data_IF_088068402078
#
_entry.id   IF_088068402078
#
_cell.length_a   1.000
_cell.length_b   1.000
_cell.length_c   1.000
_cell.angle_alpha   90.00
_cell.angle_beta   90.00
_cell.angle_gamma   90.00
#
_symmetry.space_group_name_H-M   'P 1'
#
loop_
_entity.id
_entity.type
_entity.pdbx_description
1 polymer ?
#
# COMPACT_ATOMS: atom_id res chain seq x y z
N UNK A 1 0.47 -7.85 17.52
CA UNK A 1 -1.15 -7.20 17.08
C UNK A 1 -1.67 -8.30 16.16
N UNK A 2 -3.12 -8.10 16.38
CA UNK A 2 -3.94 -8.58 15.28
C UNK A 2 -4.01 -8.23 13.84
N UNK A 3 -4.39 -8.90 13.03
CA UNK A 3 -4.27 -8.36 11.55
C UNK A 3 -5.37 -7.10 11.77
N UNK A 4 -6.44 -7.12 12.29
CA UNK A 4 -7.25 -5.55 12.69
C UNK A 4 -6.18 -4.45 13.08
N UNK A 5 -5.65 -4.87 14.75
CA UNK A 5 -4.29 -3.86 15.13
C UNK A 5 -3.80 -3.27 13.88
N UNK A 6 -2.86 -4.37 12.79
CA UNK A 6 -1.72 -4.10 11.58
C UNK A 6 -2.27 -3.19 10.90
N UNK A 7 -3.52 -3.41 10.72
CA UNK A 7 -4.25 -3.14 9.46
C UNK A 7 -4.73 -1.71 9.75
N UNK A 8 -5.01 -1.24 10.81
CA UNK A 8 -5.33 -0.15 11.28
C UNK A 8 -4.44 0.86 11.51
N UNK A 9 -3.42 0.57 12.11
CA UNK A 9 -2.05 1.37 12.23
C UNK A 9 -1.47 1.58 11.14
N UNK A 10 -1.47 0.47 9.84
CA UNK A 10 -0.80 1.15 8.86
C UNK A 10 -1.07 2.39 8.35
N UNK A 11 -2.52 2.89 8.41
CA UNK A 11 -2.68 3.86 8.10
C UNK A 11 -2.48 5.34 8.93
N UNK A 12 -2.01 4.96 9.96
CA UNK A 12 -0.85 6.24 10.84
C UNK A 12 0.61 6.39 10.49
N UNK A 13 1.24 5.42 9.52
CA UNK A 13 2.06 5.36 8.95
C UNK A 13 2.22 6.72 7.66
N UNK A 14 3.26 7.57 8.19
CA UNK A 14 3.91 8.68 7.70
C UNK A 14 4.73 7.83 6.17
N UNK A 15 3.96 8.68 5.00
CA UNK A 15 4.61 8.55 3.90
C UNK A 15 5.88 8.83 3.58
N UNK A 16 6.56 7.75 2.65
CA UNK A 16 8.01 7.64 2.64
C UNK A 16 8.43 9.01 1.75
N UNK A 17 9.11 9.54 2.25
CA UNK A 17 10.21 10.57 1.48
C UNK A 17 11.40 10.50 1.71
N UNK A 18 12.34 10.86 0.45
CA UNK A 18 13.73 10.78 0.37
C UNK A 18 14.24 12.22 0.95
N UNK A 19 15.59 12.21 1.18
CA UNK A 19 16.18 13.42 1.47
C UNK A 19 17.60 13.27 1.80
N UNK A 20 18.35 14.28 1.69
CA UNK A 20 20.23 14.08 1.46
C UNK A 20 20.74 14.20 2.47
N UNK A 21 19.95 14.39 3.66
CA UNK A 21 19.93 14.63 4.77
C UNK A 21 19.94 13.42 5.50
N UNK A 22 20.68 12.47 7.06
CA UNK A 22 20.42 12.12 7.86
C UNK A 22 19.09 12.50 8.62
N UNK A 23 17.83 11.52 8.70
CA UNK A 23 17.02 11.58 10.24
C UNK A 23 16.43 10.62 10.14
N UNK A 24 15.56 10.87 11.74
CA UNK A 24 15.20 9.29 12.03
C UNK A 24 14.08 8.74 10.99
N UNK A 25 14.21 7.31 11.28
CA UNK A 25 13.17 6.50 10.50
C UNK A 25 12.01 6.01 11.64
N UNK A 26 11.04 6.69 11.57
CA UNK A 26 10.05 6.51 12.75
C UNK A 26 9.34 4.74 12.55
N UNK A 27 9.00 4.79 11.37
CA UNK A 27 8.67 3.10 11.28
C UNK A 27 9.22 2.37 11.74
N UNK A 28 11.33 2.15 11.75
CA UNK A 28 11.95 1.65 11.87
C UNK A 28 12.43 1.58 12.92
N UNK A 29 12.28 2.64 13.88
CA UNK A 29 13.00 2.88 15.17
C UNK A 29 14.44 3.30 14.62
N UNK A 30 14.77 3.87 13.90
CA UNK A 30 16.14 4.24 13.11
C UNK A 30 16.20 5.63 13.34
N UNK A 31 17.86 5.87 14.15
CA UNK A 31 18.11 7.20 14.03
C UNK A 31 18.63 7.92 12.62
N UNK A 32 19.19 6.86 11.64
CA UNK A 32 19.15 7.22 10.27
C UNK A 32 19.40 6.04 9.60
N UNK A 33 18.64 6.06 8.47
CA UNK A 33 18.29 4.98 7.39
C UNK A 33 18.41 5.27 5.78
N UNK A 34 19.01 4.21 5.50
CA UNK A 34 19.28 4.47 3.81
C UNK A 34 19.13 3.11 3.55
N UNK A 35 18.76 3.08 2.02
CA UNK A 35 18.27 2.09 0.86
C UNK A 35 19.53 1.80 -0.06
N UNK A 36 20.50 0.73 -0.18
CA UNK A 36 21.35 0.81 -0.71
C UNK A 36 21.41 -1.11 -1.66
N UNK A 37 20.59 -1.59 -0.89
CA UNK A 37 20.34 -3.28 -1.38
C UNK A 37 19.70 -3.39 -2.92
N UNK A 38 19.05 -2.76 -3.64
CA UNK A 38 18.01 -3.58 -4.78
C UNK A 38 18.75 -2.07 -6.17
N UNK A 39 19.91 -1.97 -6.59
CA UNK A 39 20.75 -0.91 -7.47
C UNK A 39 19.81 -1.36 -8.65
N UNK A 40 19.24 -2.32 -8.97
CA UNK A 40 18.83 -3.02 -10.79
C UNK A 40 17.71 -2.13 -10.33
N UNK A 41 16.75 -2.44 -9.46
CA UNK A 41 15.11 -1.81 -9.28
C UNK A 41 14.73 -0.70 -9.22
N UNK A 42 15.97 -0.05 -8.03
CA UNK A 42 15.65 1.23 -7.36
C UNK A 42 17.13 2.43 -7.81
N UNK A 43 16.49 3.22 -8.51
CA UNK A 43 18.08 4.17 -9.09
C UNK A 43 18.45 4.64 -7.68
N UNK A 44 17.23 4.86 -6.51
CA UNK A 44 18.21 5.87 -5.39
C UNK A 44 18.93 4.72 -4.78
N UNK A 45 18.96 3.56 -4.79
CA UNK A 45 19.80 2.77 -4.47
C UNK A 45 20.95 2.53 -5.12
N UNK A 46 20.98 2.51 -6.96
CA UNK A 46 22.11 2.86 -7.17
C UNK A 46 22.89 4.17 -7.12
N UNK A 47 22.65 5.39 -6.54
CA UNK A 47 23.03 6.74 -6.08
C UNK A 47 23.71 6.45 -5.07
N UNK A 48 22.88 5.59 -3.68
CA UNK A 48 23.73 5.05 -2.66
C UNK A 48 25.17 4.18 -2.70
N UNK A 49 24.82 3.51 -3.70
CA UNK A 49 26.35 2.80 -3.98
C UNK A 49 27.13 3.74 -4.76
N UNK A 50 26.76 4.25 -5.44
CA UNK A 50 27.65 4.75 -6.18
C UNK A 50 28.47 6.31 -5.22
N UNK A 51 27.48 7.00 -4.06
CA UNK A 51 27.99 7.77 -3.22
C UNK A 51 29.18 6.57 -2.29
N UNK A 52 29.04 5.41 -1.61
CA UNK A 52 29.59 4.79 -1.24
C UNK A 52 31.09 4.54 -1.79
N UNK A 53 31.13 4.16 -3.15
CA UNK A 53 31.97 3.29 -3.85
C UNK A 53 33.09 5.32 -3.82
N UNK A 54 32.28 6.45 -3.77
CA UNK A 54 33.23 7.77 -3.62
C UNK A 54 33.69 8.11 -2.55
N UNK A 55 33.25 7.09 -1.48
CA UNK A 55 34.16 7.39 -0.48
C UNK A 55 35.71 6.24 -0.65
N UNK A 56 35.78 5.21 -1.32
CA UNK A 56 36.69 4.79 -1.44
C UNK A 56 37.52 5.42 -3.27
N UNK A 57 37.30 6.20 -3.45
CA UNK A 57 37.90 6.87 -4.69
C UNK A 57 37.31 6.39 -6.06
N UNK A 58 36.67 5.91 -5.95
CA UNK A 58 36.10 4.93 -7.15
C UNK A 58 35.34 5.83 -8.21
N UNK A 59 34.68 6.81 -7.64
CA UNK A 59 33.78 7.39 -8.40
C UNK A 59 33.88 9.13 -7.71
N UNK A 60 33.13 10.20 -8.57
CA UNK A 60 32.95 11.50 -8.04
C UNK A 60 31.88 11.03 -6.94
N UNK A 61 31.41 12.30 -5.83
CA UNK A 61 30.88 12.16 -4.69
C UNK A 61 29.73 13.53 -5.36
N UNK A 62 28.64 12.90 -5.66
CA UNK A 62 27.47 13.41 -6.10
C UNK A 62 27.08 15.19 -4.42
N UNK A 63 27.23 16.10 -5.36
CA UNK A 63 26.92 17.50 -4.69
C UNK A 63 25.43 17.31 -3.92
N UNK A 64 25.30 18.30 -2.85
CA UNK A 64 23.59 18.07 -2.59
C UNK A 64 22.70 19.05 -3.63
N UNK A 65 23.51 20.00 -4.42
CA UNK A 65 22.64 19.77 -5.62
C UNK A 65 22.06 19.10 -6.85
N UNK A 66 23.11 17.97 -6.98
CA UNK A 66 22.86 17.27 -7.67
C UNK A 66 22.20 16.27 -7.46
N UNK A 67 21.98 15.90 -5.35
CA UNK A 67 21.15 14.76 -5.18
C UNK A 67 20.11 15.72 -5.35
N UNK A 68 19.72 16.57 -4.63
CA UNK A 68 18.37 17.37 -5.18
C UNK A 68 17.60 17.12 -6.25
N UNK A 69 18.39 17.57 -7.42
CA UNK A 69 18.22 16.97 -8.75
C UNK A 69 17.42 15.95 -9.25
N UNK A 70 18.34 15.03 -8.68
CA UNK A 70 17.81 13.38 -8.86
C UNK A 70 16.23 13.21 -7.90
N UNK A 71 16.36 13.58 -6.86
CA UNK A 71 15.31 13.30 -6.10
C UNK A 71 14.12 13.93 -6.80
N UNK A 72 14.17 15.64 -6.89
CA UNK A 72 12.98 15.99 -8.16
C UNK A 72 12.54 15.27 -9.40
N UNK A 73 13.67 14.43 -10.25
CA UNK A 73 13.64 13.60 -11.27
C UNK A 73 12.72 12.43 -11.14
N UNK A 74 12.89 11.91 -9.86
CA UNK A 74 12.38 10.58 -9.29
C UNK A 74 10.97 10.72 -8.53
N UNK A 75 10.62 12.06 -8.35
CA UNK A 75 9.46 11.84 -7.28
C UNK A 75 8.18 11.53 -8.38
N UNK A 76 7.66 12.22 -9.34
CA UNK A 76 6.98 11.82 -10.47
C UNK A 76 6.78 10.32 -11.08
N UNK A 77 8.49 10.21 -11.90
CA UNK A 77 8.28 8.51 -11.67
C UNK A 77 7.34 7.57 -10.36
N UNK A 78 8.57 7.84 -9.37
CA UNK A 78 7.99 6.97 -7.83
C UNK A 78 6.49 7.07 -7.98
N UNK A 79 6.00 8.00 -8.17
CA UNK A 79 4.19 8.31 -7.66
C UNK A 79 3.73 7.66 -8.87
N UNK A 80 3.85 7.98 -9.96
CA UNK A 80 2.94 7.03 -11.02
C UNK A 80 3.41 5.63 -11.23
N UNK A 81 4.17 4.82 -10.81
CA UNK A 81 4.74 3.31 -10.49
C UNK A 81 4.07 3.10 -9.59
N UNK A 82 4.28 3.82 -8.82
CA UNK A 82 3.33 3.29 -7.74
C UNK A 82 1.88 3.06 -7.81
N UNK A 83 1.15 3.93 -8.37
CA UNK A 83 -0.43 4.02 -8.77
C UNK A 83 -0.71 2.94 -9.80
N UNK A 84 0.22 2.84 -10.56
CA UNK A 84 0.20 1.57 -11.53
C UNK A 84 0.16 0.36 -11.10
N UNK A 85 1.62 -0.16 -10.01
CA UNK A 85 1.25 -1.34 -9.57
C UNK A 85 -0.02 -1.79 -8.73
N UNK A 86 -0.37 -0.56 -7.90
CA UNK A 86 -1.74 -0.90 -6.93
C UNK A 86 -2.74 -1.16 -8.14
N UNK A 87 -3.27 -0.35 -9.03
CA UNK A 87 -3.74 -0.30 -9.49
C UNK A 87 -3.92 -2.06 -10.25
N UNK A 88 -3.03 -2.31 -11.28
CA UNK A 88 -2.64 -3.63 -12.19
C UNK A 88 -2.57 -4.79 -10.61
N UNK A 89 -2.43 -4.36 -9.61
CA UNK A 89 -2.51 -5.88 -8.60
C UNK A 89 -4.48 -5.77 -8.08
N UNK A 90 -4.79 -4.54 -7.72
CA UNK A 90 -6.03 -4.72 -7.70
C UNK A 90 -7.08 -5.08 -8.83
N UNK A 91 -6.67 -5.14 -10.09
CA UNK A 91 -7.40 -5.50 -11.48
C UNK A 91 -7.09 -6.85 -11.50
N UNK A 92 -5.60 -7.23 -11.18
CA UNK A 92 -5.82 -8.87 -11.74
C UNK A 92 -6.93 -9.24 -10.17
N UNK A 93 -6.81 -9.23 -9.36
CA UNK A 93 -7.38 -9.63 -7.97
C UNK A 93 -9.04 -9.44 -7.89
N UNK A 94 -9.33 -8.29 -8.90
CA UNK A 94 -10.84 -8.31 -9.18
C UNK A 94 -11.17 -9.19 -10.40
N UNK A 95 -10.23 -9.44 -11.52
CA UNK A 95 -10.40 -10.44 -12.25
C UNK A 95 -10.30 -11.73 -11.69
N UNK A 96 -10.14 -12.07 -10.90
CA UNK A 96 -10.41 -13.34 -10.15
C UNK A 96 -11.32 -13.32 -9.47
N UNK A 97 -11.87 -12.44 -8.82
CA UNK A 97 -12.94 -12.41 -8.03
C UNK A 97 -14.50 -12.50 -8.73
N UNK A 98 -14.26 -12.06 -10.23
CA UNK A 98 -15.72 -12.39 -11.39
C UNK A 98 -15.74 -13.75 -11.27
N UNK A 99 -14.99 -14.46 -10.91
CA UNK A 99 -15.03 -16.57 -11.18
C UNK A 99 -15.49 -16.55 -10.02
N UNK A 100 -16.28 -16.01 -9.41
CA UNK A 100 -15.99 -15.88 -7.76
C UNK A 100 -17.25 -15.46 -7.17
N UNK A 101 -18.61 -14.73 -8.19
CA UNK A 101 -19.73 -14.20 -7.97
C UNK A 101 -20.72 -14.77 -7.42
N UNK A 102 -21.45 -14.87 -6.38
CA UNK A 102 -22.34 -15.50 -6.30
C UNK A 102 -21.82 -16.73 -4.49
N UNK A 103 -20.02 -16.75 -4.27
CA UNK A 103 -19.89 -17.70 -3.36
C UNK A 103 -19.53 -16.54 -2.14
N UNK A 104 -19.51 -17.18 -1.11
CA UNK A 104 -19.14 -16.29 0.09
C UNK A 104 -17.91 -16.45 0.59
N UNK A 105 -17.64 -15.22 1.48
CA UNK A 105 -16.58 -15.26 1.55
C UNK A 105 -16.21 -14.43 3.29
N UNK A 106 -15.27 -14.63 3.74
CA UNK A 106 -15.24 -14.16 5.14
C UNK A 106 -14.66 -12.64 4.58
N UNK A 107 -14.85 -11.93 5.51
CA UNK A 107 -14.49 -10.43 5.67
C UNK A 107 -14.78 -10.21 6.79
N UNK A 108 -13.39 -8.61 7.43
CA UNK A 108 -13.25 -8.65 8.96
C UNK A 108 -13.56 -7.31 8.07
N UNK A 109 -14.49 -6.45 9.36
CA UNK A 109 -15.02 -5.10 9.99
C UNK A 109 -14.03 -4.42 9.80
N UNK A 110 -13.94 -3.44 9.84
CA UNK A 110 -12.57 -2.87 9.78
C UNK A 110 -13.19 -0.84 10.09
N UNK A 111 -14.35 -0.34 9.77
CA UNK A 111 -14.62 1.26 10.18
C UNK A 111 -16.23 0.94 9.90
N UNK A 112 -17.23 1.34 10.66
CA UNK A 112 -18.02 2.10 10.36
C UNK A 112 -18.29 3.69 9.58
N UNK A 113 -18.88 3.91 8.20
CA UNK A 113 -18.80 5.46 7.65
C UNK A 113 -20.41 5.70 7.69
N UNK A 114 -20.50 6.69 7.05
CA UNK A 114 -21.73 7.45 7.35
C UNK A 114 -22.74 6.42 6.40
N UNK A 115 -22.34 5.53 5.27
CA UNK A 115 -23.16 5.66 4.70
C UNK A 115 -23.09 3.67 4.17
N UNK A 116 -21.79 3.70 4.60
CA UNK A 116 -21.36 2.13 4.52
C UNK A 116 -20.47 1.34 5.56
N UNK A 117 -20.52 0.45 5.48
CA UNK A 117 -18.94 -0.53 6.16
C UNK A 117 -17.83 -0.49 5.28
N UNK A 118 -16.47 -0.24 6.13
CA UNK A 118 -15.58 -0.62 5.11
C UNK A 118 -14.93 -2.39 5.97
N UNK A 119 -15.22 -2.71 5.22
CA UNK A 119 -14.40 -4.30 5.27
C UNK A 119 -13.44 -4.99 4.70
N UNK A 120 -12.57 -5.88 5.09
CA UNK A 120 -11.63 -6.00 4.65
C UNK A 120 -11.90 -7.72 4.89
N UNK A 121 -11.58 -8.02 2.65
CA UNK A 121 -11.93 -9.54 2.46
C UNK A 121 -10.39 -10.33 2.84
N UNK A 122 -10.91 -11.16 4.31
CA UNK A 122 -9.18 -11.38 4.87
C UNK A 122 -8.56 -12.48 4.08
N UNK A 123 -9.09 -13.43 3.00
CA UNK A 123 -8.48 -14.02 2.03
C UNK A 123 -7.57 -13.44 0.92
N UNK A 124 -7.70 -11.88 0.46
CA UNK A 124 -7.71 -11.44 -0.39
C UNK A 124 -6.50 -9.90 0.04
N UNK A 125 -6.60 -9.53 1.46
CA UNK A 125 -6.34 -8.50 1.62
C UNK A 125 -7.12 -7.35 0.98
N UNK A 126 -8.09 -7.17 0.59
CA UNK A 126 -8.86 -6.58 -0.01
C UNK A 126 -10.00 -5.49 0.65
N UNK A 127 -9.77 -4.68 0.64
CA UNK A 127 -10.87 -3.12 1.34
C UNK A 127 -12.17 -3.07 0.35
N UNK A 128 -13.40 -3.55 0.75
CA UNK A 128 -14.40 -3.43 -0.04
C UNK A 128 -15.27 -2.01 0.97
N UNK A 129 -16.37 -1.44 0.24
CA UNK A 129 -17.11 -1.08 0.97
C UNK A 129 -19.01 -1.82 0.35
N UNK A 130 -19.31 -2.02 1.95
CA UNK A 130 -20.12 -3.27 2.44
C UNK A 130 -21.63 -2.19 2.67
N UNK A 131 -22.26 -2.12 2.02
CA UNK A 131 -23.74 -1.43 2.17
C UNK A 131 -24.58 -1.44 2.89
N UNK A 132 -24.59 -0.46 4.32
CA UNK A 132 -25.90 -0.38 5.52
C UNK A 132 -27.54 -1.13 4.83
N UNK A 133 -27.67 -2.43 4.85
CA UNK A 133 -28.28 -3.06 4.79
C UNK A 133 -29.30 -3.33 6.04
N UNK A 134 -28.52 -3.70 7.20
CA UNK A 134 -29.50 -4.44 7.87
C UNK A 134 -29.10 -3.43 9.17
N UNK A 135 -29.92 -3.44 10.03
CA UNK A 135 -29.66 -3.38 11.24
C UNK A 135 -28.66 -3.64 12.38
N UNK A 136 -28.20 -4.47 12.06
CA UNK A 136 -27.06 -5.14 12.48
C UNK A 136 -26.22 -4.13 13.18
N UNK A 137 -25.52 -3.61 14.03
CA UNK A 137 -24.64 -3.23 14.90
C UNK A 137 -23.57 -3.83 14.48
N UNK A 138 -22.89 -3.50 13.35
CA UNK A 138 -21.51 -4.59 13.24
C UNK A 138 -20.68 -3.72 14.15
N UNK A 139 -19.43 -4.29 14.90
CA UNK A 139 -17.90 -3.86 15.57
C UNK A 139 -16.88 -3.69 14.40
N UNK A 140 -16.00 -3.02 14.75
CA UNK A 140 -14.66 -3.25 14.24
C UNK A 140 -14.34 -4.18 14.59
N UNK A 141 -13.70 -5.37 13.93
CA UNK A 141 -13.11 -6.83 14.63
C UNK A 141 -13.74 -7.61 14.13
N UNK A 142 -14.97 -7.32 13.76
CA UNK A 142 -16.37 -8.44 14.17
C UNK A 142 -15.71 -9.21 12.94
N UNK A 143 -15.81 -10.46 12.62
CA UNK A 143 -15.84 -10.98 11.52
C UNK A 143 -17.15 -11.84 10.96
N UNK A 144 -17.30 -11.19 9.42
CA UNK A 144 -18.83 -11.49 9.13
C UNK A 144 -18.61 -12.62 7.95
N UNK A 145 -19.48 -12.90 7.34
CA UNK A 145 -19.83 -13.74 6.13
C UNK A 145 -20.77 -12.66 5.23
N UNK A 146 -19.83 -12.48 3.68
CA UNK A 146 -20.14 -11.88 2.71
C UNK A 146 -20.27 -12.54 1.59
N UNK A 147 -21.46 -12.41 0.38
CA UNK A 147 -21.79 -12.67 -1.00
C UNK A 147 -21.03 -11.66 -1.35
N UNK A 148 -20.06 -12.42 -2.83
CA UNK A 148 -19.70 -11.44 -3.54
C UNK A 148 -20.80 -10.84 -4.75
N UNK A 149 -21.64 -10.50 -4.88
CA UNK A 149 -22.97 -9.83 -5.90
C UNK A 149 -22.21 -9.73 -7.00
N UNK A 150 -21.21 -8.92 -6.99
CA UNK A 150 -21.05 -8.15 -8.49
C UNK A 150 -19.18 -7.76 -8.35
N UNK A 151 -18.69 -8.27 -9.74
CA UNK A 151 -17.25 -7.77 -9.74
C UNK A 151 -17.29 -7.69 -10.98
N UNK A 152 -16.31 -6.27 -11.30
CA UNK A 152 -15.87 -5.73 -12.62
C UNK A 152 -14.49 -5.41 -12.77
N UNK A 153 -13.37 -6.06 -13.01
CA UNK A 153 -12.36 -5.89 -12.85
C UNK A 153 -12.16 -4.59 -13.87
N UNK A 154 -12.41 -4.29 -14.97
CA UNK A 154 -12.42 -3.74 -15.72
C UNK A 154 -12.90 -2.33 -15.88
N UNK A 155 -13.71 -2.29 -14.74
CA UNK A 155 -14.77 -1.29 -14.13
C UNK A 155 -13.83 -0.74 -12.74
N UNK A 156 -13.17 -1.25 -11.99
CA UNK A 156 -12.80 -1.38 -10.88
C UNK A 156 -13.51 -1.47 -9.96
N UNK A 157 -14.76 -2.49 -9.92
CA UNK A 157 -16.35 -2.28 -8.97
C UNK A 157 -16.17 -3.87 -8.54
N UNK A 158 -16.05 -3.97 -7.31
CA UNK A 158 -16.58 -4.74 -6.56
C UNK A 158 -18.04 -4.48 -5.76
N UNK A 159 -18.85 -5.22 -5.30
CA UNK A 159 -20.37 -5.18 -4.09
C UNK A 159 -20.52 -6.52 -3.24
N UNK A 160 -20.37 -6.06 -2.65
CA UNK A 160 -20.66 -7.21 -1.44
C UNK A 160 -21.84 -6.93 -0.94
N UNK A 161 -22.57 -8.34 -0.04
CA UNK A 161 -23.55 -8.38 0.22
C UNK A 161 -23.76 -9.30 1.50
N UNK A 162 -24.01 -8.51 2.78
CA UNK A 162 -24.50 -9.47 4.13
C UNK A 162 -25.05 -10.69 3.52
N UNK A 163 -24.69 -12.09 4.35
CA UNK A 163 -25.30 -13.46 4.07
C UNK A 163 -24.51 -14.62 3.19
#
# INVERSE_FOLDING_TARGET
GSLFQNWMQRRLLNRFMLGHAAEKHSGLGLDAYVTATSPIRKYFDLVNQRQVRAVFGLENPYSIAEMDGIMRLLELPMSRVFKLQTGRQRYWLLKYLEQRVGQKEEAMMLVRRRNNYQVLLTGYMLECDLPITSLLDLKPEDLIQVTVQRVSARKDVIALTIG
#
